data_IF_734332888919
#
_entry.id   IF_734332888919
#
_cell.length_a   1.000
_cell.length_b   1.000
_cell.length_c   1.000
_cell.angle_alpha   90.00
_cell.angle_beta   90.00
_cell.angle_gamma   90.00
#
_symmetry.space_group_name_H-M   'P 1'
#
loop_
_entity.id
_entity.type
_entity.pdbx_description
1 polymer ?
#
# COMPACT_ATOMS: atom_id res chain seq x y z
N UNK A 1 12.48 -5.64 15.10
CA UNK A 1 12.77 -4.98 14.05
C UNK A 1 13.36 -5.00 12.60
N UNK A 2 12.61 -5.31 11.77
CA UNK A 2 13.20 -6.03 10.62
C UNK A 2 12.13 -6.55 9.30
N UNK A 3 10.47 -6.21 9.32
CA UNK A 3 9.88 -6.73 9.04
C UNK A 3 9.46 -6.01 7.52
N UNK A 4 10.40 -4.77 7.42
CA UNK A 4 9.95 -3.95 6.10
C UNK A 4 11.06 -4.80 5.37
N UNK A 5 12.33 -4.35 5.92
CA UNK A 5 13.66 -5.54 4.95
C UNK A 5 13.60 -6.15 4.34
N UNK A 6 12.87 -7.43 5.17
CA UNK A 6 12.88 -8.86 4.66
C UNK A 6 10.93 -9.24 3.51
N UNK A 7 10.21 -7.95 3.67
CA UNK A 7 9.32 -7.68 2.74
C UNK A 7 9.98 -7.40 1.32
N UNK A 8 11.16 -7.18 1.30
CA UNK A 8 11.57 -5.53 0.31
C UNK A 8 12.60 -7.40 -0.24
N UNK A 9 12.76 -8.13 -0.28
CA UNK A 9 13.15 -9.20 -0.56
C UNK A 9 12.54 -10.24 -1.07
N UNK A 10 11.79 -10.52 -0.01
CA UNK A 10 10.91 -12.04 -0.53
C UNK A 10 9.55 -12.10 -0.97
N UNK A 11 8.56 -10.62 -0.41
CA UNK A 11 7.54 -10.27 -1.33
C UNK A 11 7.48 -9.45 -2.60
N UNK A 12 8.65 -9.18 -3.40
CA UNK A 12 8.89 -8.59 -4.62
C UNK A 12 8.86 -9.50 -5.66
N UNK A 13 9.36 -10.78 -4.83
CA UNK A 13 10.06 -12.25 -6.05
C UNK A 13 8.73 -12.40 -6.62
N UNK A 14 7.49 -12.29 -6.32
CA UNK A 14 5.80 -13.53 -6.42
C UNK A 14 5.20 -12.48 -7.18
N UNK A 15 5.25 -10.81 -6.76
CA UNK A 15 4.46 -9.80 -7.74
C UNK A 15 5.22 -8.94 -8.60
N UNK A 16 6.44 -8.76 -9.17
CA UNK A 16 7.01 -7.97 -9.67
C UNK A 16 8.29 -9.12 -10.96
N UNK A 17 7.57 -10.07 -11.28
CA UNK A 17 8.16 -10.81 -12.18
C UNK A 17 7.78 -10.81 -13.51
N UNK A 18 7.10 -9.87 -13.19
CA UNK A 18 6.44 -9.73 -14.93
C UNK A 18 6.12 -7.91 -15.21
N UNK A 19 6.56 -7.06 -14.09
CA UNK A 19 6.80 -5.53 -14.73
C UNK A 19 7.62 -4.80 -14.10
N UNK A 20 9.09 -5.34 -13.61
CA UNK A 20 10.22 -4.62 -13.34
C UNK A 20 11.95 -5.12 -13.81
N UNK A 21 11.73 -4.82 -15.11
CA UNK A 21 13.24 -4.60 -15.75
C UNK A 21 12.92 -3.32 -15.99
N UNK A 22 14.32 -3.03 -14.60
CA UNK A 22 14.34 -1.08 -14.37
C UNK A 22 15.20 -0.34 -15.42
N UNK A 23 14.35 0.50 -15.97
CA UNK A 23 14.87 1.03 -17.15
C UNK A 23 15.08 2.92 -15.83
N UNK A 24 16.09 3.80 -15.93
CA UNK A 24 15.79 4.96 -15.32
C UNK A 24 14.32 5.58 -15.08
N UNK A 25 13.90 5.67 -13.73
CA UNK A 25 12.39 5.58 -13.45
C UNK A 25 12.26 6.89 -13.29
N UNK A 26 11.58 7.68 -14.51
CA UNK A 26 10.94 9.15 -15.00
C UNK A 26 9.92 9.04 -13.73
N UNK A 27 9.06 7.87 -13.71
CA UNK A 27 7.94 8.49 -12.79
C UNK A 27 8.25 8.89 -11.61
N UNK A 28 9.31 7.70 -11.06
CA UNK A 28 9.67 8.43 -9.34
C UNK A 28 9.81 9.71 -9.21
N UNK A 29 10.39 10.45 -10.19
CA UNK A 29 10.54 11.88 -9.76
C UNK A 29 9.39 13.16 -10.32
N UNK A 30 8.29 12.38 -10.95
CA UNK A 30 7.17 12.83 -10.95
C UNK A 30 6.43 12.67 -9.80
N UNK A 31 6.36 11.46 -9.08
CA UNK A 31 5.66 11.30 -7.76
C UNK A 31 6.47 12.57 -7.02
N UNK A 32 7.58 12.41 -6.51
CA UNK A 32 8.42 13.06 -5.76
C UNK A 32 7.74 15.16 -5.67
N UNK A 33 7.81 15.35 -7.47
CA UNK A 33 7.25 16.66 -7.40
C UNK A 33 5.79 16.61 -6.89
N UNK A 34 5.15 16.02 -7.47
CA UNK A 34 3.58 15.84 -6.84
C UNK A 34 3.48 15.80 -5.04
N UNK A 35 4.42 15.18 -4.50
CA UNK A 35 4.45 15.48 -3.04
C UNK A 35 4.97 16.93 -2.55
N UNK A 36 6.10 17.74 -3.13
CA UNK A 36 6.14 18.78 -3.34
C UNK A 36 5.32 19.82 -3.34
N UNK A 37 4.79 19.52 -4.21
CA UNK A 37 3.41 20.12 -4.78
C UNK A 37 2.33 20.23 -3.62
N UNK A 38 2.26 18.83 -2.99
CA UNK A 38 0.97 19.12 -1.76
C UNK A 38 1.68 19.46 -0.52
N UNK A 39 2.76 20.42 -0.48
CA UNK A 39 4.05 19.76 0.64
C UNK A 39 4.39 18.89 1.65
N UNK A 40 4.01 17.44 0.94
CA UNK A 40 4.50 16.43 1.51
C UNK A 40 6.06 16.71 1.88
N UNK A 41 6.66 16.00 2.70
CA UNK A 41 8.06 15.56 2.76
C UNK A 41 8.31 13.80 2.31
N UNK A 42 9.10 13.71 1.91
CA UNK A 42 9.05 11.75 1.30
C UNK A 42 10.09 11.47 3.13
N UNK A 43 9.45 10.20 3.58
CA UNK A 43 10.14 9.59 4.67
C UNK A 43 11.56 8.64 4.48
N UNK A 44 10.71 8.34 3.43
CA UNK A 44 12.11 7.30 2.83
C UNK A 44 11.80 6.86 1.68
N UNK A 45 13.21 6.76 0.70
CA UNK A 45 13.71 5.83 -0.63
C UNK A 45 13.61 4.89 -0.57
N UNK A 46 12.98 4.23 -1.35
CA UNK A 46 12.98 2.79 -1.87
C UNK A 46 13.73 2.26 -2.82
N UNK A 47 14.88 2.27 -2.82
CA UNK A 47 15.87 2.35 -4.16
C UNK A 47 15.43 3.60 -4.87
N UNK A 48 15.47 3.16 -6.65
CA UNK A 48 15.70 3.91 -7.64
C UNK A 48 13.99 3.86 -8.03
N UNK A 49 12.95 2.75 -7.19
CA UNK A 49 11.47 2.76 -8.07
C UNK A 49 10.66 3.03 -6.82
N UNK A 50 11.00 3.30 -5.67
CA UNK A 50 9.56 3.80 -4.83
C UNK A 50 10.00 4.75 -4.03
N UNK A 51 8.96 5.24 -2.97
CA UNK A 51 9.18 6.35 -1.66
C UNK A 51 7.81 5.02 -0.89
N UNK A 52 8.76 5.98 0.36
CA UNK A 52 7.49 5.39 1.66
C UNK A 52 7.13 7.01 2.02
N UNK A 53 5.68 7.51 2.68
CA UNK A 53 5.15 8.62 2.71
C UNK A 53 4.12 7.78 4.36
N UNK A 54 4.87 9.13 5.55
CA UNK A 54 4.32 8.27 6.30
C UNK A 54 2.98 8.75 6.92
N UNK A 55 2.41 8.74 7.49
CA UNK A 55 1.12 9.01 8.13
C UNK A 55 0.40 8.90 9.45
N UNK A 56 0.38 9.89 10.26
CA UNK A 56 -0.16 9.68 11.62
C UNK A 56 -1.44 8.58 11.60
N UNK A 57 -1.47 7.61 12.68
CA UNK A 57 -2.38 6.76 12.65
C UNK A 57 -2.99 6.66 14.16
N UNK A 58 -4.15 6.47 14.31
CA UNK A 58 -4.62 6.65 15.83
C UNK A 58 -4.44 4.85 16.56
N UNK A 59 -4.75 4.44 15.60
CA UNK A 59 -4.68 2.61 15.85
C UNK A 59 -2.82 2.30 16.43
N UNK A 60 -2.26 2.71 15.07
CA UNK A 60 -1.02 1.68 14.85
C UNK A 60 0.33 2.83 14.92
N UNK A 61 0.34 3.99 15.43
CA UNK A 61 0.99 5.64 15.85
C UNK A 61 1.44 5.72 14.51
N UNK A 62 2.36 5.49 13.38
CA UNK A 62 2.59 5.58 12.17
C UNK A 62 1.94 4.37 11.16
N UNK A 63 1.28 5.09 9.89
CA UNK A 63 1.03 4.05 8.46
C UNK A 63 1.84 4.25 8.02
N UNK A 64 2.62 3.33 6.88
CA UNK A 64 3.48 3.87 5.70
C UNK A 64 2.91 3.41 4.27
N UNK A 65 2.62 4.74 3.78
CA UNK A 65 2.28 4.58 2.17
C UNK A 65 3.50 4.19 1.68
N UNK A 66 3.73 2.96 0.78
CA UNK A 66 4.54 2.26 -0.36
C UNK A 66 3.93 2.96 -2.02
N UNK A 67 4.71 4.29 -2.47
CA UNK A 67 4.39 4.49 -3.75
C UNK A 67 5.70 3.96 -4.36
N UNK A 68 5.48 3.02 -5.99
CA UNK A 68 6.18 2.43 -6.64
C UNK A 68 6.21 3.32 -7.83
N UNK A 69 7.08 3.70 -8.67
CA UNK A 69 6.46 4.19 -10.02
C UNK A 69 7.36 3.72 -11.07
N UNK A 70 7.10 3.54 -11.83
CA UNK A 70 7.33 2.78 -13.18
C UNK A 70 7.15 4.14 -14.58
N UNK A 71 7.44 4.22 -15.30
CA UNK A 71 7.23 5.18 -16.50
C UNK A 71 5.85 5.47 -16.71
N UNK A 72 4.84 4.59 -16.63
CA UNK A 72 3.30 4.67 -16.95
C UNK A 72 2.40 4.79 -15.80
N UNK A 73 2.81 4.05 -15.06
CA UNK A 73 2.20 3.69 -14.14
C UNK A 73 3.29 3.57 -12.63
N UNK A 74 2.25 4.26 -11.65
CA UNK A 74 2.35 4.34 -9.76
C UNK A 74 1.34 3.02 -8.97
N UNK A 75 2.06 2.51 -8.17
CA UNK A 75 1.21 1.57 -7.89
C UNK A 75 1.70 2.65 -5.86
N UNK A 76 0.55 2.68 -5.20
CA UNK A 76 0.46 2.58 -4.67
C UNK A 76 -0.15 1.89 -3.51
N UNK A 77 0.64 1.32 -2.27
CA UNK A 77 0.43 0.40 -1.32
C UNK A 77 -0.24 0.74 0.29
N UNK A 78 -1.02 0.74 0.66
CA UNK A 78 -1.21 1.04 2.49
C UNK A 78 -1.58 -0.09 2.75
N UNK A 79 -0.58 -0.78 4.02
CA UNK A 79 -0.67 -1.96 4.61
C UNK A 79 -1.82 -1.98 5.94
N UNK A 80 -2.52 -2.85 6.34
CA UNK A 80 -3.46 -3.06 6.98
C UNK A 80 -2.42 -3.93 8.86
N UNK A 81 -2.66 -3.47 9.42
CA UNK A 81 -1.42 -3.73 10.56
C UNK A 81 -2.02 -5.26 10.89
N UNK A 82 -3.39 -5.69 10.33
CA UNK A 82 -3.21 -7.27 10.73
C UNK A 82 -2.94 -7.86 10.18
N UNK A 83 -2.07 -8.94 10.28
CA UNK A 83 -1.64 -10.40 10.60
C UNK A 83 -2.59 -11.48 10.96
N UNK A 84 -2.59 -12.60 10.01
CA UNK A 84 -3.22 -13.99 10.30
C UNK A 84 -2.07 -15.06 10.16
N UNK A 85 -2.01 -16.36 10.59
CA UNK A 85 -1.58 -17.18 9.86
C UNK A 85 -2.52 -18.14 8.94
N UNK A 86 -1.98 -18.10 7.89
CA UNK A 86 -2.44 -18.43 6.49
C UNK A 86 -3.79 -19.39 6.30
N UNK A 87 -3.22 -20.39 7.61
CA UNK A 87 -4.55 -21.46 7.60
C UNK A 87 -6.04 -20.80 8.82
N UNK A 88 -5.92 -19.96 9.03
CA UNK A 88 -6.82 -19.26 9.81
C UNK A 88 -7.26 -18.08 9.76
N UNK A 89 -6.75 -17.70 8.70
CA UNK A 89 -7.86 -16.92 7.64
C UNK A 89 -9.19 -16.58 8.37
N UNK A 90 -9.86 -15.95 8.77
CA UNK A 90 -11.63 -16.43 8.82
C UNK A 90 -11.94 -15.94 7.78
N UNK A 91 -12.63 -16.54 7.29
CA UNK A 91 -13.47 -16.97 5.86
C UNK A 91 -14.42 -15.52 5.53
N UNK A 92 -15.10 -15.16 6.80
CA UNK A 92 -15.65 -13.80 6.44
C UNK A 92 -14.74 -12.88 6.14
N UNK A 93 -13.40 -12.81 6.78
CA UNK A 93 -12.59 -11.63 6.43
C UNK A 93 -12.41 -11.49 5.15
N UNK A 94 -12.01 -12.70 4.50
CA UNK A 94 -12.06 -13.10 2.98
C UNK A 94 -13.13 -12.62 2.33
N UNK A 95 -14.13 -12.73 2.72
CA UNK A 95 -15.81 -12.32 1.91
C UNK A 95 -16.02 -11.14 2.21
N UNK A 96 -15.63 -10.41 3.34
CA UNK A 96 -15.76 -8.99 3.49
C UNK A 96 -14.35 -8.16 2.48
N UNK A 97 -13.40 -8.53 2.92
CA UNK A 97 -12.75 -8.04 1.21
C UNK A 97 -12.82 -7.85 0.39
N UNK A 98 -13.36 -9.24 -0.63
CA UNK A 98 -14.27 -8.90 -1.45
C UNK A 98 -15.42 -8.21 -2.21
N UNK A 99 -15.65 -7.93 -0.38
CA UNK A 99 -17.33 -7.19 -1.10
C UNK A 99 -17.15 -5.78 -1.17
N UNK A 100 -16.07 -5.37 0.01
CA UNK A 100 -15.29 -4.18 -0.27
C UNK A 100 -14.60 -3.90 -1.54
N UNK A 101 -14.06 -4.80 -2.29
CA UNK A 101 -13.41 -4.26 -3.53
C UNK A 101 -14.85 -4.53 -4.76
N UNK A 102 -15.82 -4.62 -4.78
CA UNK A 102 -17.18 -4.65 -4.92
C UNK A 102 -17.29 -3.06 -5.40
N UNK A 103 -17.50 -2.64 -3.86
CA UNK A 103 -17.84 -0.99 -3.51
C UNK A 103 -17.01 -0.63 -3.80
N UNK A 104 -15.73 -0.50 -3.51
CA UNK A 104 -14.87 1.00 -3.84
C UNK A 104 -14.68 1.11 -5.22
N UNK A 105 -14.20 2.20 -5.21
CA UNK A 105 -13.75 2.97 -6.59
C UNK A 105 -12.34 3.04 -6.66
N UNK A 106 -11.66 2.96 -5.48
CA UNK A 106 -10.55 3.61 -6.14
C UNK A 106 -9.47 2.78 -5.08
N UNK A 107 -9.71 1.76 -4.67
CA UNK A 107 -8.56 0.83 -4.41
C UNK A 107 -9.15 -0.92 -4.38
N UNK A 108 -8.12 -1.51 -4.55
CA UNK A 108 -8.46 -3.05 -4.28
C UNK A 108 -7.46 -3.78 -3.31
N UNK A 109 -8.60 -4.07 -2.52
CA UNK A 109 -7.87 -4.90 -0.98
C UNK A 109 -6.99 -6.80 -2.06
N UNK A 110 -6.01 -6.42 -1.60
CA UNK A 110 -5.11 -7.95 -1.48
C UNK A 110 -4.89 -8.27 -0.58
N UNK A 111 -4.86 -9.99 -0.21
CA UNK A 111 -4.30 -10.82 0.75
C UNK A 111 -2.94 -11.24 0.28
N UNK A 112 -1.58 -10.79 1.23
CA UNK A 112 -0.55 -10.50 1.14
C UNK A 112 -0.25 -11.73 2.02
N UNK A 113 0.48 -12.95 1.32
CA UNK A 113 1.17 -14.00 2.39
C UNK A 113 2.39 -13.88 1.96
N UNK A 114 3.41 -13.32 2.84
CA UNK A 114 5.28 -13.48 2.82
C UNK A 114 5.11 -14.84 3.34
N UNK A 115 6.17 -15.13 2.93
CA UNK A 115 7.07 -16.22 3.64
C UNK A 115 7.20 -16.45 5.38
N UNK A 116 6.78 -17.21 5.63
CA UNK A 116 6.88 -17.19 7.04
C UNK A 116 4.93 -17.67 7.76
N UNK A 117 4.06 -18.25 6.42
CA UNK A 117 2.87 -18.63 6.85
C UNK A 117 1.86 -17.87 7.54
N UNK A 118 2.15 -16.50 7.73
CA UNK A 118 1.68 -15.58 7.66
C UNK A 118 0.53 -14.92 6.58
N UNK A 119 -0.25 -14.07 7.24
CA UNK A 119 -1.33 -13.28 5.52
C UNK A 119 -1.27 -12.03 6.38
N UNK A 120 -0.85 -10.89 5.95
CA UNK A 120 -1.28 -9.21 5.68
C UNK A 120 -2.51 -9.21 4.55
N UNK A 121 -2.76 -7.70 5.18
CA UNK A 121 -3.73 -7.06 4.01
C UNK A 121 -2.87 -6.22 3.43
N UNK A 122 -3.23 -5.24 2.26
CA UNK A 122 -3.27 -4.20 1.60
C UNK A 122 -3.93 -4.30 1.10
N UNK A 123 -5.02 -2.34 0.68
CA UNK A 123 -5.38 -1.55 0.25
C UNK A 123 -4.24 -0.78 -1.15
N UNK A 124 -4.66 -1.50 -2.32
CA UNK A 124 -3.99 -0.63 -3.20
C UNK A 124 -4.53 0.22 -4.66
N UNK A 125 -3.80 0.77 -5.17
CA UNK A 125 -3.96 1.39 -6.08
C UNK A 125 -3.07 1.94 -7.17
N UNK A 126 -3.96 1.59 -8.38
CA UNK A 126 -2.84 2.06 -9.71
C UNK A 126 -3.06 2.75 -10.40
N UNK A 127 -2.38 3.64 -10.28
CA UNK A 127 -2.67 4.93 -11.16
C UNK A 127 -2.05 5.23 -12.53
N UNK A 128 -2.28 5.90 -13.56
CA UNK A 128 -1.79 6.38 -14.63
C UNK A 128 -1.06 7.54 -13.95
N UNK A 129 0.31 7.44 -14.50
CA UNK A 129 0.98 8.77 -14.14
C UNK A 129 0.80 9.82 -15.42
N UNK A 130 0.32 9.52 -16.27
CA UNK A 130 -0.46 10.49 -17.30
C UNK A 130 -1.90 10.96 -16.67
N UNK A 131 -1.80 12.40 -16.99
CA UNK A 131 -2.85 13.22 -15.87
C UNK A 131 -3.34 13.01 -14.18
N UNK A 132 -1.88 12.57 -13.64
CA UNK A 132 -2.07 12.35 -11.93
C UNK A 132 -1.89 13.78 -11.79
N UNK A 133 -2.48 14.43 -11.28
CA UNK A 133 -1.85 15.73 -10.73
C UNK A 133 -2.14 15.81 -9.17
N UNK A 134 -1.61 16.53 -8.26
CA UNK A 134 -1.53 17.01 -7.27
C UNK A 134 -2.62 16.41 -5.99
N UNK A 135 -3.73 17.04 -6.52
CA UNK A 135 -5.48 16.90 -6.01
C UNK A 135 -5.73 15.50 -5.84
N UNK A 136 -5.60 15.23 -7.49
CA UNK A 136 -5.90 13.72 -7.30
C UNK A 136 -5.08 12.49 -6.59
N UNK A 137 -3.78 12.61 -6.94
CA UNK A 137 -2.92 12.19 -5.91
C UNK A 137 -2.68 12.27 -4.59
N UNK A 138 -3.04 13.11 -3.69
CA UNK A 138 -3.61 13.37 -2.68
C UNK A 138 -5.02 12.89 -1.96
N UNK A 139 -5.89 13.40 -2.82
CA UNK A 139 -7.28 12.11 -2.91
C UNK A 139 -7.05 10.34 -2.71
N UNK A 140 -6.30 10.08 -3.07
CA UNK A 140 -5.96 8.65 -3.54
C UNK A 140 -5.56 8.24 -2.37
N UNK A 141 -4.55 9.10 -2.20
CA UNK A 141 -3.24 8.60 -0.81
C UNK A 141 -4.38 8.99 0.63
N UNK A 142 -5.13 9.80 0.85
CA UNK A 142 -5.89 9.47 1.68
C UNK A 142 -7.36 8.97 2.12
N UNK A 143 -7.74 8.43 0.31
CA UNK A 143 -8.41 7.41 0.59
C UNK A 143 -8.16 6.01 0.86
N UNK A 144 -7.17 5.52 0.56
CA UNK A 144 -6.65 4.30 0.89
C UNK A 144 -5.77 4.51 2.26
N UNK A 145 -5.76 5.34 2.83
CA UNK A 145 -5.62 5.85 4.16
C UNK A 145 -7.08 5.50 5.01
N UNK A 146 -8.17 6.39 4.74
CA UNK A 146 -9.04 6.13 5.34
C UNK A 146 -9.70 4.87 5.12
N UNK A 147 -9.25 4.00 4.18
CA UNK A 147 -10.36 2.77 3.58
C UNK A 147 -9.21 1.80 4.79
N UNK A 148 -8.21 1.86 5.09
CA UNK A 148 -7.07 0.88 5.95
C UNK A 148 -7.68 1.24 7.07
N UNK A 149 -7.82 2.26 7.75
CA UNK A 149 -7.55 2.91 8.83
C UNK A 149 -9.21 2.38 9.40
N UNK A 150 -10.24 2.37 8.70
CA UNK A 150 -11.46 2.00 8.88
C UNK A 150 -11.47 0.74 9.31
N UNK A 151 -10.83 -0.24 8.31
CA UNK A 151 -10.58 -1.81 8.47
C UNK A 151 -9.92 -2.10 9.55
N UNK A 152 -8.94 -1.42 10.17
CA UNK A 152 -8.16 -1.97 11.24
C UNK A 152 -9.04 -1.25 12.58
N UNK A 153 -9.52 -0.57 12.44
CA UNK A 153 -10.86 0.28 13.77
C UNK A 153 -12.17 -0.79 13.75
N UNK A 154 -12.48 -1.61 13.04
CA UNK A 154 -13.15 -3.26 12.86
C UNK A 154 -12.69 -3.96 13.53
N UNK A 155 -11.72 -4.23 12.97
CA UNK A 155 -10.75 -5.63 13.51
C UNK A 155 -10.19 -5.50 14.81
N UNK A 156 -9.77 -4.29 15.73
CA UNK A 156 -9.53 -3.88 17.03
C UNK A 156 -10.85 -3.64 17.56
N UNK A 157 -12.04 -3.23 17.42
CA UNK A 157 -12.80 -3.19 18.12
C UNK A 157 -13.69 -4.80 17.95
N UNK A 158 -13.20 -5.61 16.92
CA UNK A 158 -13.88 -7.21 17.04
C UNK A 158 -12.40 -7.56 17.90
N UNK A 159 -11.62 -7.29 18.77
CA UNK A 159 -10.23 -7.74 19.35
C UNK A 159 -9.48 -8.23 19.31
N UNK A 160 -9.49 -8.42 17.67
CA UNK A 160 -8.22 -9.24 16.65
C UNK A 160 -7.03 -8.39 17.04
N UNK A 161 -7.11 -7.48 16.55
CA UNK A 161 -5.65 -5.94 16.73
C UNK A 161 -5.63 -5.69 18.10
#
# INVERSE_FOLDING_TARGET
MGFLSDFFTGGVSGATNSAARVGRSGGIRQIEHLCDQIGWGIDERLGDSGIGLDFKDPIVGTRRLLVTAGEKIAILNLFSSAEFPARHVPIELALHLLQRNHEGIFHAWRMIGPEGGKVGFAAVYSALMEGLDPVTFKTICETLFKEVHAFDAKLRESGVI
#
